data_IF_704591362774
#
_entry.id   IF_704591362774
#
_cell.length_a   1.000
_cell.length_b   1.000
_cell.length_c   1.000
_cell.angle_alpha   90.00
_cell.angle_beta   90.00
_cell.angle_gamma   90.00
#
_symmetry.space_group_name_H-M   'P 1'
#
loop_
_entity.id
_entity.type
_entity.pdbx_description
1 polymer ?
#
# COMPACT_ATOMS: atom_id res chain seq x y z
N UNK A 1 -11.82 24.45 -6.01
CA UNK A 1 -10.41 24.33 -7.03
C UNK A 1 -11.02 23.41 -8.15
N UNK A 2 -11.04 22.60 -8.92
CA UNK A 2 -11.10 22.02 -9.59
C UNK A 2 -10.32 20.71 -9.51
N UNK A 3 -10.75 19.88 -9.29
CA UNK A 3 -10.49 18.25 -9.12
C UNK A 3 -9.39 17.87 -10.37
N UNK A 4 -8.04 18.41 -10.08
CA UNK A 4 -7.47 17.85 -11.42
C UNK A 4 -7.08 16.86 -11.15
N UNK A 5 -7.01 15.79 -12.07
CA UNK A 5 -6.02 14.19 -11.58
C UNK A 5 -4.65 14.97 -11.66
N UNK A 6 -3.67 14.41 -10.97
CA UNK A 6 -2.32 14.73 -10.65
C UNK A 6 -1.73 14.14 -12.28
N UNK A 7 -0.81 14.59 -13.19
CA UNK A 7 -0.70 14.56 -14.35
C UNK A 7 0.82 13.78 -13.70
N UNK A 8 0.98 12.09 -13.47
CA UNK A 8 1.83 11.64 -13.13
C UNK A 8 1.78 10.36 -14.03
N UNK A 9 2.42 10.60 -15.13
CA UNK A 9 2.90 9.99 -16.41
C UNK A 9 3.65 7.95 -15.76
N UNK A 10 3.19 6.79 -15.65
CA UNK A 10 4.03 6.07 -14.96
C UNK A 10 5.19 5.77 -15.82
N UNK A 11 5.24 6.05 -16.65
CA UNK A 11 6.69 5.61 -17.59
C UNK A 11 7.74 6.46 -17.08
N UNK A 12 7.51 7.85 -16.52
CA UNK A 12 8.73 8.80 -15.89
C UNK A 12 9.23 8.17 -14.86
N UNK A 13 10.05 7.90 -14.98
CA UNK A 13 11.63 7.55 -13.71
C UNK A 13 12.13 8.69 -12.89
N UNK A 14 11.47 9.64 -12.76
CA UNK A 14 11.92 11.19 -12.43
C UNK A 14 13.77 11.46 -13.04
N UNK A 15 14.04 11.05 -13.80
CA UNK A 15 15.15 12.17 -14.30
C UNK A 15 14.84 13.85 -14.68
N UNK A 16 15.79 14.23 -15.09
CA UNK A 16 15.87 15.65 -15.51
C UNK A 16 15.70 15.66 -16.95
N UNK A 17 15.81 14.89 -18.05
CA UNK A 17 15.29 14.47 -19.02
C UNK A 17 13.96 14.55 -19.01
N UNK A 18 13.51 13.25 -18.01
CA UNK A 18 11.88 13.07 -17.38
C UNK A 18 10.45 14.39 -17.07
N UNK A 19 11.61 15.37 -16.72
CA UNK A 19 10.90 16.69 -16.47
C UNK A 19 10.80 17.67 -17.41
N UNK A 20 11.41 17.39 -18.12
CA UNK A 20 11.49 18.11 -19.91
C UNK A 20 10.23 17.52 -20.82
N UNK A 21 10.36 16.24 -20.65
CA UNK A 21 9.45 15.17 -21.33
C UNK A 21 7.84 15.40 -20.41
N UNK A 22 7.71 15.73 -19.16
CA UNK A 22 6.94 15.96 -18.33
C UNK A 22 5.83 17.20 -18.69
N UNK A 23 7.29 18.11 -18.96
CA UNK A 23 6.67 19.77 -19.26
C UNK A 23 6.07 19.70 -21.02
N UNK A 24 6.79 18.78 -21.18
CA UNK A 24 6.19 18.95 -23.41
C UNK A 24 4.87 18.39 -23.06
N UNK A 25 4.40 17.04 -22.71
CA UNK A 25 3.37 16.31 -22.67
C UNK A 25 2.30 17.42 -21.87
N UNK A 26 2.30 17.88 -20.73
CA UNK A 26 1.38 18.70 -20.01
C UNK A 26 1.14 20.07 -20.85
N UNK A 27 2.07 20.63 -21.83
CA UNK A 27 1.76 21.86 -22.40
C UNK A 27 0.74 21.43 -24.10
N UNK A 28 1.38 20.14 -24.27
CA UNK A 28 0.41 19.56 -25.27
C UNK A 28 -0.92 19.41 -25.11
N UNK A 29 -1.12 19.02 -23.79
CA UNK A 29 -2.29 18.76 -22.98
C UNK A 29 -2.95 20.17 -22.41
N UNK A 30 -2.42 20.96 -22.69
CA UNK A 30 -3.29 22.08 -21.86
C UNK A 30 -3.72 22.81 -22.90
N UNK A 31 -2.78 23.06 -24.07
CA UNK A 31 -3.62 23.09 -25.51
C UNK A 31 -4.50 22.94 -25.85
N UNK A 32 -4.69 21.24 -26.22
CA UNK A 32 -6.10 20.89 -26.30
C UNK A 32 -7.41 21.14 -25.63
N UNK A 33 -6.87 21.07 -24.01
CA UNK A 33 -8.08 21.09 -23.26
C UNK A 33 -8.44 22.96 -23.09
N UNK A 34 -8.12 23.76 -23.65
CA UNK A 34 -8.08 25.04 -23.98
C UNK A 34 -8.85 24.79 -25.09
N UNK A 35 -8.73 24.17 -26.17
CA UNK A 35 -8.90 24.10 -27.60
C UNK A 35 -10.68 23.67 -27.31
N UNK A 36 -10.89 22.39 -26.58
CA UNK A 36 -12.54 22.11 -25.82
C UNK A 36 -12.81 22.71 -25.39
N UNK A 37 -12.23 23.80 -24.20
CA UNK A 37 -13.10 24.49 -23.37
C UNK A 37 -13.42 26.03 -24.24
N UNK A 38 -12.81 26.33 -25.50
CA UNK A 38 -13.04 27.16 -26.46
C UNK A 38 -14.23 27.15 -27.12
N UNK A 39 -13.90 25.74 -27.42
CA UNK A 39 -15.71 24.67 -28.76
C UNK A 39 -17.05 25.07 -27.68
N UNK A 40 -16.92 24.62 -26.30
CA UNK A 40 -17.98 24.54 -25.22
C UNK A 40 -18.50 23.26 -25.40
N UNK A 41 -17.50 22.60 -25.74
CA UNK A 41 -18.06 20.96 -25.61
C UNK A 41 -17.59 20.19 -24.94
N UNK A 42 -17.82 20.99 -23.29
CA UNK A 42 -16.82 20.32 -22.46
C UNK A 42 -17.66 21.41 -20.72
N UNK A 43 -17.76 20.40 -19.80
CA UNK A 43 -18.40 21.28 -18.61
C UNK A 43 -17.50 20.51 -17.00
N UNK A 44 -17.68 21.06 -16.49
CA UNK A 44 -17.59 20.27 -14.78
C UNK A 44 -18.72 20.26 -14.38
N UNK A 45 -18.64 18.70 -14.24
CA UNK A 45 -20.00 18.39 -13.05
C UNK A 45 -20.07 18.89 -11.34
N UNK A 46 -21.01 18.22 -11.25
CA UNK A 46 -20.84 18.45 -9.38
C UNK A 46 -20.25 18.15 -8.29
N UNK A 47 -18.91 17.20 -9.20
CA UNK A 47 -18.03 16.88 -7.80
C UNK A 47 -16.28 17.69 -8.72
N UNK A 48 -16.66 18.30 -10.06
CA UNK A 48 -15.52 19.27 -10.43
C UNK A 48 -14.87 18.32 -11.07
N UNK A 49 -15.20 17.90 -12.14
CA UNK A 49 -14.50 16.52 -13.17
C UNK A 49 -14.61 17.29 -14.70
N UNK A 50 -14.01 16.94 -15.22
CA UNK A 50 -13.60 17.60 -16.81
C UNK A 50 -14.78 16.62 -17.18
N UNK A 51 -16.29 16.83 -18.16
CA UNK A 51 -16.79 15.66 -18.56
C UNK A 51 -17.17 16.33 -20.26
N UNK A 52 -16.45 15.22 -21.00
CA UNK A 52 -17.05 15.50 -22.78
C UNK A 52 -18.29 15.66 -22.87
N UNK A 53 -19.00 16.54 -23.63
CA UNK A 53 -20.62 16.89 -23.56
C UNK A 53 -21.25 15.92 -24.53
N UNK A 54 -20.25 15.63 -25.60
CA UNK A 54 -20.60 14.77 -27.05
C UNK A 54 -20.44 13.08 -26.34
N UNK A 55 -19.33 13.14 -25.77
CA UNK A 55 -19.86 11.42 -24.94
C UNK A 55 -20.13 10.77 -23.68
N UNK A 56 -20.01 11.97 -22.70
CA UNK A 56 -20.64 11.90 -21.58
C UNK A 56 -19.37 11.17 -20.55
N UNK A 57 -18.09 11.16 -21.25
CA UNK A 57 -17.07 10.46 -20.69
C UNK A 57 -16.25 11.64 -19.72
N UNK A 58 -15.27 10.87 -18.68
CA UNK A 58 -14.52 11.94 -18.39
C UNK A 58 -12.97 12.33 -19.11
N UNK A 59 -12.70 13.48 -18.86
CA UNK A 59 -11.70 14.28 -19.92
C UNK A 59 -10.22 14.25 -19.02
N UNK A 60 -9.05 13.33 -19.23
CA UNK A 60 -7.96 13.61 -18.35
C UNK A 60 -6.77 13.18 -18.97
N UNK A 61 -5.72 13.13 -18.64
CA UNK A 61 -4.11 12.90 -19.29
C UNK A 61 -4.30 10.98 -19.38
N UNK A 62 -4.84 10.35 -18.58
CA UNK A 62 -5.45 9.06 -18.67
C UNK A 62 -6.77 8.77 -19.76
N UNK A 63 -6.66 8.00 -20.21
CA UNK A 63 -7.46 7.63 -21.50
C UNK A 63 -8.70 6.36 -20.67
N UNK A 64 -7.83 5.81 -19.63
CA UNK A 64 -8.27 4.80 -18.88
C UNK A 64 -9.05 5.17 -17.53
N UNK A 65 -8.99 6.65 -17.54
CA UNK A 65 -9.22 7.33 -15.94
C UNK A 65 -10.75 6.79 -15.29
N UNK A 66 -10.79 6.23 -13.94
CA UNK A 66 -12.10 6.01 -13.34
C UNK A 66 -12.36 7.38 -12.01
N UNK A 67 -13.38 7.18 -11.78
CA UNK A 67 -13.83 8.19 -10.22
C UNK A 67 -13.62 7.60 -9.16
N UNK A 68 -12.80 8.06 -8.38
CA UNK A 68 -12.75 7.47 -6.92
C UNK A 68 -13.99 6.93 -6.52
N UNK A 69 -14.41 5.50 -5.76
CA UNK A 69 -15.24 5.10 -5.65
C UNK A 69 -15.71 5.76 -4.43
N UNK A 70 -17.11 6.29 -3.97
CA UNK A 70 -17.99 6.94 -3.11
C UNK A 70 -17.88 6.25 -1.92
N UNK A 71 -17.71 7.11 -0.93
CA UNK A 71 -17.88 6.10 0.57
C UNK A 71 -19.18 5.16 0.74
N UNK A 72 -20.26 5.51 -0.09
CA UNK A 72 -21.54 4.76 -0.46
C UNK A 72 -21.23 3.04 -0.98
N UNK A 73 -20.66 3.39 -2.29
CA UNK A 73 -20.37 2.56 -2.97
C UNK A 73 -18.90 1.52 -2.01
N UNK A 74 -18.04 1.79 -1.42
CA UNK A 74 -17.67 1.15 -0.88
C UNK A 74 -18.40 0.39 0.43
N UNK A 75 -19.19 1.48 1.12
CA UNK A 75 -19.73 0.60 2.58
C UNK A 75 -20.48 -0.88 1.72
N UNK A 76 -20.94 -0.50 0.50
CA UNK A 76 -22.05 -1.63 -0.25
C UNK A 76 -20.72 -3.12 -0.58
N UNK A 77 -19.35 -2.80 -0.31
CA UNK A 77 -18.74 -3.99 -1.06
C UNK A 77 -18.62 -5.17 -0.17
N UNK A 78 -18.74 -6.46 -0.81
CA UNK A 78 -18.37 -7.30 -0.37
C UNK A 78 -17.00 -7.13 0.73
N UNK A 79 -17.18 -8.52 1.58
CA UNK A 79 -16.18 -8.33 2.55
C UNK A 79 -15.37 -9.64 1.46
N UNK A 80 -13.65 -9.93 1.50
CA UNK A 80 -13.00 -10.27 0.86
C UNK A 80 -13.68 -12.13 1.32
N UNK A 81 -13.90 -12.52 2.38
CA UNK A 81 -14.76 -13.91 2.84
C UNK A 81 -15.54 -13.92 1.93
N UNK A 82 -16.56 -13.36 1.56
CA UNK A 82 -17.51 -13.22 0.63
C UNK A 82 -17.42 -13.01 -0.94
N UNK A 83 -16.64 -12.43 -1.03
CA UNK A 83 -16.23 -12.40 -2.48
C UNK A 83 -15.81 -13.36 -3.07
N UNK A 84 -14.61 -13.94 -2.56
CA UNK A 84 -13.99 -14.82 -2.54
C UNK A 84 -13.92 -16.61 -1.42
N UNK A 85 -14.81 -16.92 -1.52
CA UNK A 85 -15.04 -18.15 -0.31
C UNK A 85 -14.26 -19.05 -0.28
N UNK A 86 -14.19 -19.62 -1.17
CA UNK A 86 -13.14 -20.75 -1.38
C UNK A 86 -11.92 -20.37 -1.32
N UNK A 87 -11.26 -19.38 -1.36
CA UNK A 87 -9.68 -19.04 -1.25
C UNK A 87 -9.70 -18.47 0.22
N UNK A 88 -10.68 -17.69 0.62
CA UNK A 88 -10.24 -17.62 2.12
C UNK A 88 -10.76 -18.36 3.36
N UNK A 89 -11.65 -19.87 2.99
CA UNK A 89 -11.20 -21.15 3.68
C UNK A 89 -9.90 -21.69 3.59
N UNK A 90 -9.36 -21.89 2.20
CA UNK A 90 -8.11 -21.95 2.00
C UNK A 90 -7.26 -21.54 3.21
N UNK A 91 -6.99 -20.13 2.81
CA UNK A 91 -6.31 -19.43 4.14
C UNK A 91 -6.41 -19.38 5.41
N UNK A 92 -7.75 -19.43 6.00
CA UNK A 92 -8.34 -20.16 7.53
C UNK A 92 -7.37 -21.39 7.52
N UNK A 93 -7.39 -22.46 6.51
CA UNK A 93 -7.18 -23.66 6.89
C UNK A 93 -5.33 -23.51 7.47
N UNK A 94 -4.43 -22.75 6.69
CA UNK A 94 -3.06 -22.93 7.44
C UNK A 94 -3.35 -21.86 8.14
N UNK A 95 -3.80 -22.29 9.44
CA UNK A 95 -3.00 -22.09 10.96
C UNK A 95 -1.66 -22.16 10.95
N UNK A 96 -1.28 -21.14 11.16
CA UNK A 96 0.68 -21.20 11.23
C UNK A 96 0.63 -22.43 12.81
N UNK A 97 2.06 -22.34 12.93
CA UNK A 97 2.40 -23.09 13.99
C UNK A 97 1.57 -23.39 15.27
N UNK A 98 0.86 -24.02 15.82
CA UNK A 98 -0.08 -24.27 16.86
C UNK A 98 0.14 -23.67 17.78
N UNK A 99 -0.15 -22.88 18.66
CA UNK A 99 -0.13 -22.20 19.81
C UNK A 99 0.47 -23.06 20.82
N UNK A 100 1.74 -22.55 20.91
CA UNK A 100 2.31 -23.68 22.56
C UNK A 100 1.50 -23.27 23.99
N UNK A 101 1.44 -24.48 24.32
CA UNK A 101 0.45 -24.41 25.70
C UNK A 101 1.10 -23.56 26.33
N UNK A 102 2.63 -23.45 26.45
CA UNK A 102 3.35 -22.63 27.39
C UNK A 102 4.58 -22.05 26.53
N UNK A 103 4.48 -20.82 25.87
CA UNK A 103 4.87 -20.17 24.98
C UNK A 103 6.08 -19.02 26.39
N UNK A 104 7.23 -19.07 25.70
CA UNK A 104 8.12 -18.31 25.81
C UNK A 104 7.66 -17.01 25.79
N UNK A 105 8.19 -15.85 27.25
CA UNK A 105 7.47 -14.84 27.09
C UNK A 105 9.10 -13.83 27.05
N UNK A 106 8.77 -12.85 25.94
CA UNK A 106 9.77 -12.43 25.42
C UNK A 106 9.48 -11.06 26.68
N UNK A 107 10.76 -10.90 27.99
CA UNK A 107 10.83 -10.17 28.79
C UNK A 107 12.05 -8.98 28.34
N UNK A 108 12.11 -7.48 29.04
CA UNK A 108 13.55 -6.93 28.49
C UNK A 108 14.22 -7.14 30.21
N UNK A 109 15.60 -7.79 29.81
CA UNK A 109 16.39 -8.22 30.99
C UNK A 109 17.50 -7.71 30.83
N UNK A 110 18.17 -6.98 31.93
CA UNK A 110 19.74 -6.28 31.59
C UNK A 110 20.19 -7.26 31.53
N UNK A 111 21.46 -7.66 31.30
CA UNK A 111 22.31 -8.87 31.54
C UNK A 111 23.87 -7.68 32.00
N UNK A 112 24.84 -8.25 32.49
CA UNK A 112 26.39 -8.01 32.12
C UNK A 112 26.83 -8.02 30.73
N UNK A 113 27.60 -7.45 30.03
CA UNK A 113 28.11 -7.68 28.55
C UNK A 113 29.22 -8.91 28.31
N UNK A 114 29.81 -9.05 29.60
CA UNK A 114 30.45 -10.27 29.37
C UNK A 114 29.68 -11.76 29.45
N UNK A 115 28.93 -11.52 30.44
CA UNK A 115 28.13 -12.63 30.19
C UNK A 115 27.70 -13.09 28.78
N UNK A 116 26.84 -11.61 28.13
CA UNK A 116 26.38 -11.88 27.19
C UNK A 116 27.30 -12.64 26.15
N UNK A 117 28.32 -11.95 25.72
CA UNK A 117 29.42 -11.96 24.85
C UNK A 117 29.83 -13.96 25.00
N UNK A 118 29.98 -14.22 26.58
CA UNK A 118 29.77 -15.65 26.68
C UNK A 118 29.23 -16.79 26.03
N UNK A 119 27.70 -16.64 26.33
CA UNK A 119 26.99 -17.11 25.48
C UNK A 119 27.09 -17.22 24.23
N UNK A 120 26.96 -15.64 23.37
CA UNK A 120 27.28 -16.00 22.11
C UNK A 120 28.60 -16.21 21.37
N UNK A 121 29.82 -16.51 22.06
CA UNK A 121 30.36 -17.83 22.20
C UNK A 121 30.16 -18.70 21.89
N UNK A 122 29.26 -19.29 21.90
CA UNK A 122 28.79 -20.66 22.05
C UNK A 122 28.24 -20.87 20.67
N UNK A 123 27.92 -20.27 19.57
CA UNK A 123 27.30 -20.00 18.62
C UNK A 123 25.72 -20.25 18.59
N UNK A 124 24.72 -20.62 17.38
CA UNK A 124 23.55 -20.27 17.27
C UNK A 124 22.72 -20.95 18.05
N UNK A 125 21.87 -20.59 18.57
CA UNK A 125 21.00 -20.94 19.87
C UNK A 125 21.42 -20.48 21.04
N UNK A 126 22.41 -19.64 21.35
CA UNK A 126 23.12 -18.86 22.78
C UNK A 126 21.52 -18.63 23.69
N UNK A 127 20.29 -18.01 23.04
CA UNK A 127 19.68 -17.47 23.85
C UNK A 127 18.68 -18.61 24.19
N UNK A 128 18.68 -20.06 23.76
CA UNK A 128 18.21 -21.05 24.28
C UNK A 128 18.75 -21.74 25.30
N UNK A 129 20.45 -21.65 25.22
CA UNK A 129 21.27 -22.22 26.27
C UNK A 129 21.13 -21.08 27.59
N UNK A 130 21.25 -19.95 27.31
CA UNK A 130 20.86 -18.96 29.07
C UNK A 130 19.92 -19.47 29.67
N UNK A 131 19.16 -19.46 28.71
CA UNK A 131 16.79 -19.70 29.14
C UNK A 131 17.60 -21.00 30.37
N UNK A 132 18.28 -22.12 29.34
CA UNK A 132 18.73 -23.48 30.37
C UNK A 132 19.26 -23.26 31.33
N UNK A 133 20.06 -22.36 31.70
CA UNK A 133 21.04 -22.16 32.40
C UNK A 133 20.51 -21.75 33.60
N UNK A 134 19.32 -20.76 33.61
CA UNK A 134 18.67 -19.96 34.36
C UNK A 134 17.65 -20.87 34.51
N UNK A 135 16.88 -21.85 34.10
CA UNK A 135 15.66 -22.70 34.57
C UNK A 135 16.60 -24.23 35.45
N UNK A 136 18.55 -24.16 35.42
CA UNK A 136 18.68 -25.50 36.48
C UNK A 136 19.25 -24.73 37.31
N UNK A 137 19.92 -23.23 37.31
CA UNK A 137 19.95 -22.24 38.71
C UNK A 137 18.55 -22.01 39.64
N UNK A 138 17.39 -22.60 39.11
CA UNK A 138 16.04 -22.26 39.33
C UNK A 138 15.25 -23.80 39.92
N UNK A 139 16.01 -24.87 39.83
CA UNK A 139 15.69 -25.90 39.67
C UNK A 139 14.55 -25.96 38.76
N UNK A 140 14.52 -25.48 38.00
CA UNK A 140 13.28 -25.54 36.53
C UNK A 140 13.40 -26.53 35.55
#
# INVERSE_FOLDING_TARGET
MARWPQFITKDLTGTPEDDAEMLRRWQVYEREMKALIAAGGVHLDEDGWWIDDGTGELIGPDPEMERPSTREELAQASTFTEAVPGLAAGIKRSRGRPKAEAPKKLQSLRLDVDVIEAFKRSGPGWQGRINETLRKALGL
#
